data_IF_638098447698
#
_entry.id   IF_638098447698
#
_cell.length_a   1.000
_cell.length_b   1.000
_cell.length_c   1.000
_cell.angle_alpha   90.00
_cell.angle_beta   90.00
_cell.angle_gamma   90.00
#
_symmetry.space_group_name_H-M   'P 1'
#
loop_
_entity.id
_entity.type
_entity.pdbx_description
1 polymer ?
#
# COMPACT_ATOMS: atom_id res chain seq x y z
N UNK A 1 3.84 14.05 -12.74
CA UNK A 1 2.41 13.09 -13.35
C UNK A 1 2.52 11.76 -13.73
N UNK A 2 4.10 11.72 -14.74
CA UNK A 2 4.10 10.61 -15.89
C UNK A 2 3.99 8.96 -14.86
N UNK A 3 5.07 9.15 -13.57
CA UNK A 3 5.17 8.03 -12.76
C UNK A 3 3.54 7.45 -11.81
N UNK A 4 2.54 8.20 -11.82
CA UNK A 4 1.71 7.72 -10.75
C UNK A 4 0.16 7.43 -12.02
N UNK A 5 0.73 8.20 -13.43
CA UNK A 5 -0.34 7.31 -14.55
C UNK A 5 0.26 6.20 -15.03
N UNK A 6 1.69 5.81 -14.79
CA UNK A 6 2.04 4.72 -15.64
C UNK A 6 1.86 3.16 -14.15
N UNK A 7 1.86 4.00 -12.88
CA UNK A 7 1.45 2.71 -11.72
C UNK A 7 -0.37 2.46 -11.83
N UNK A 8 -0.82 3.39 -12.40
CA UNK A 8 -2.75 3.52 -12.25
C UNK A 8 -2.78 2.49 -13.80
N UNK A 9 -2.06 2.61 -14.50
CA UNK A 9 -2.32 1.32 -16.07
C UNK A 9 -1.50 0.39 -15.45
N UNK A 10 -0.46 0.28 -14.54
CA UNK A 10 -0.04 -1.06 -13.93
C UNK A 10 -0.97 -1.78 -13.22
N UNK A 11 -1.66 -1.27 -11.97
CA UNK A 11 -2.71 -1.74 -11.04
C UNK A 11 -3.89 -1.83 -11.90
N UNK A 12 -4.33 -1.57 -12.96
CA UNK A 12 -5.65 -1.66 -13.92
C UNK A 12 -5.21 -2.90 -14.54
N UNK A 13 -4.44 -3.16 -15.43
CA UNK A 13 -3.55 -4.55 -16.08
C UNK A 13 -3.49 -5.69 -15.09
N UNK A 14 -2.93 -5.30 -13.96
CA UNK A 14 -2.40 -6.42 -12.86
C UNK A 14 -4.08 -6.81 -12.59
N UNK A 15 -5.27 -6.21 -12.61
CA UNK A 15 -6.62 -6.40 -11.83
C UNK A 15 -7.42 -6.95 -12.66
N UNK A 16 -6.74 -7.10 -14.48
CA UNK A 16 -7.18 -7.75 -14.92
C UNK A 16 -6.64 -8.98 -15.20
N UNK A 17 -5.35 -9.25 -14.75
CA UNK A 17 -5.11 -10.76 -14.96
C UNK A 17 -6.08 -11.86 -14.25
N UNK A 18 -6.36 -12.59 -14.81
CA UNK A 18 -7.07 -14.09 -14.50
C UNK A 18 -6.13 -14.44 -13.21
N UNK A 19 -7.31 -15.19 -12.38
CA UNK A 19 -6.74 -15.48 -10.90
C UNK A 19 -5.97 -17.17 -11.95
N UNK A 20 -3.84 -17.21 -11.11
CA UNK A 20 -3.62 -18.39 -11.56
C UNK A 20 -2.53 -18.64 -10.10
N UNK A 21 -2.12 -19.89 -10.21
CA UNK A 21 -0.80 -20.12 -9.40
C UNK A 21 0.46 -20.77 -9.69
N UNK A 22 1.41 -20.04 -9.58
CA UNK A 22 1.18 -18.71 -8.88
C UNK A 22 1.18 -17.51 -9.61
N UNK A 23 0.89 -16.68 -9.09
CA UNK A 23 0.17 -15.18 -9.81
C UNK A 23 1.67 -15.00 -11.11
N UNK A 24 0.82 -14.47 -11.96
CA UNK A 24 1.37 -14.08 -13.24
C UNK A 24 2.30 -13.05 -12.84
N UNK A 25 2.06 -12.03 -12.38
CA UNK A 25 2.87 -10.64 -11.81
C UNK A 25 2.98 -11.15 -10.23
N UNK A 26 4.15 -10.97 -9.34
CA UNK A 26 4.19 -11.33 -7.67
C UNK A 26 4.72 -9.90 -7.15
N UNK A 27 4.71 -8.90 -8.01
CA UNK A 27 5.36 -7.80 -7.44
C UNK A 27 3.97 -6.74 -6.99
N UNK A 28 4.06 -6.33 -6.04
CA UNK A 28 2.65 -5.90 -6.00
C UNK A 28 3.03 -3.79 -6.33
N UNK A 29 1.96 -4.23 -7.74
CA UNK A 29 2.17 -2.50 -7.90
C UNK A 29 0.66 -1.59 -7.33
N UNK A 30 0.20 -2.33 -6.82
CA UNK A 30 -1.23 -1.23 -5.87
C UNK A 30 -0.35 -0.41 -4.78
N UNK A 31 0.33 -1.17 -4.01
CA UNK A 31 1.94 -0.46 -2.81
C UNK A 31 2.36 0.78 -3.74
N UNK A 32 2.99 -0.10 -4.73
CA UNK A 32 3.88 1.36 -5.07
C UNK A 32 3.39 2.14 -5.63
N UNK A 33 2.25 1.99 -6.51
CA UNK A 33 1.04 3.24 -6.84
C UNK A 33 0.94 4.43 -5.43
N UNK A 34 0.48 3.68 -4.15
CA UNK A 34 -0.05 4.38 -3.03
C UNK A 34 1.46 5.08 -2.41
N UNK A 35 2.54 4.40 -2.91
CA UNK A 35 3.68 4.92 -1.91
C UNK A 35 3.90 6.38 -2.91
N UNK A 36 4.24 5.98 -4.23
CA UNK A 36 4.32 7.38 -4.91
C UNK A 36 3.74 8.78 -4.97
N UNK A 37 1.95 8.17 -5.17
CA UNK A 37 1.19 9.43 -4.56
C UNK A 37 1.28 9.88 -3.31
N UNK A 38 1.80 8.82 -1.69
CA UNK A 38 2.25 9.64 -0.96
C UNK A 38 3.77 10.34 -0.96
N UNK A 39 4.37 10.00 -1.72
CA UNK A 39 5.21 10.66 -1.81
C UNK A 39 5.38 12.59 -2.79
N UNK A 40 4.20 12.70 -3.22
CA UNK A 40 3.60 13.25 -4.33
C UNK A 40 2.63 14.62 -3.15
N UNK A 41 2.60 14.18 -2.06
CA UNK A 41 1.63 15.15 -1.47
C UNK A 41 0.43 14.50 -1.32
N UNK A 42 -0.27 13.85 -2.08
CA UNK A 42 -1.49 13.17 -2.35
C UNK A 42 -2.36 12.09 -1.47
N UNK A 43 -1.89 12.52 0.20
CA UNK A 43 -2.26 11.26 0.92
C UNK A 43 -3.48 10.94 1.33
N UNK A 44 -4.54 11.51 0.94
CA UNK A 44 -6.14 11.49 0.86
C UNK A 44 -5.97 10.35 -0.47
N UNK A 45 -5.12 10.20 -1.48
CA UNK A 45 -5.51 9.34 -2.58
C UNK A 45 -4.73 8.21 -2.24
N UNK A 46 -3.38 8.17 -1.53
CA UNK A 46 -2.88 7.26 -1.26
C UNK A 46 -3.45 6.19 -0.12
N UNK A 47 -4.69 7.02 0.85
CA UNK A 47 -5.58 6.21 1.88
C UNK A 47 -6.23 5.38 1.02
N UNK A 48 -6.75 6.02 -0.22
CA UNK A 48 -7.89 4.77 -0.59
C UNK A 48 -7.11 3.88 -1.72
N UNK A 49 -5.58 4.47 -2.30
CA UNK A 49 -5.11 2.52 -3.11
C UNK A 49 -4.47 1.79 -1.64
N UNK A 50 -4.34 1.98 -0.59
CA UNK A 50 -4.08 1.25 0.25
C UNK A 50 -5.11 0.74 0.92
N UNK A 51 -6.26 1.03 1.23
CA UNK A 51 -7.52 0.23 1.50
C UNK A 51 -7.81 -0.44 0.57
N UNK A 52 -8.22 -0.26 -0.82
CA UNK A 52 -8.29 -1.17 -1.68
C UNK A 52 -7.65 -1.93 -1.76
N UNK A 53 -6.24 -2.00 -1.31
CA UNK A 53 -5.32 -3.18 -1.17
C UNK A 53 -5.82 -3.96 0.10
N UNK A 54 -5.89 -3.72 0.83
CA UNK A 54 -5.99 -4.76 2.23
C UNK A 54 -7.68 -4.90 1.87
N UNK A 55 -8.54 -4.60 0.91
CA UNK A 55 -9.45 -5.45 0.61
C UNK A 55 -9.11 -6.90 0.29
N UNK A 56 -8.32 -6.98 -0.80
CA UNK A 56 -7.73 -7.70 -1.58
C UNK A 56 -6.86 -8.60 -0.86
N UNK A 57 -5.34 -7.90 -0.22
CA UNK A 57 -5.00 -8.65 0.39
C UNK A 57 -4.42 -8.51 2.05
N UNK A 58 -5.53 -9.14 3.08
CA UNK A 58 -5.95 -8.50 4.26
C UNK A 58 -4.21 -8.82 5.11
N UNK A 59 -3.95 -7.29 5.81
CA UNK A 59 -2.68 -7.63 7.01
C UNK A 59 -1.59 -7.47 6.00
N UNK A 60 -1.66 -7.25 4.63
CA UNK A 60 0.06 -6.79 3.78
C UNK A 60 0.21 -5.42 4.69
N UNK A 61 1.88 -6.02 4.63
CA UNK A 61 2.66 -5.12 5.48
C UNK A 61 2.83 -3.64 5.02
N UNK A 62 3.07 -3.75 3.39
CA UNK A 62 3.41 -2.58 2.46
C UNK A 62 1.93 -1.70 2.85
N UNK A 63 1.12 -2.13 2.99
CA UNK A 63 -0.18 -1.27 2.81
C UNK A 63 -0.66 -1.00 4.16
N UNK A 64 -0.47 -1.82 5.13
CA UNK A 64 -0.52 -1.64 6.64
C UNK A 64 0.29 -0.27 6.46
N UNK A 65 1.46 0.17 6.76
CA UNK A 65 2.67 1.03 7.42
C UNK A 65 2.06 1.97 5.80
N UNK A 66 1.57 2.02 4.64
CA UNK A 66 1.24 2.84 3.76
C UNK A 66 0.06 3.83 4.51
N UNK A 67 -0.84 2.82 4.62
CA UNK A 67 -2.13 3.49 5.22
C UNK A 67 -1.92 4.29 6.56
N UNK A 68 -0.95 3.83 7.73
CA UNK A 68 -0.18 4.38 8.40
C UNK A 68 0.10 5.97 8.33
N UNK A 69 1.13 5.98 7.20
CA UNK A 69 1.56 7.17 6.89
C UNK A 69 0.35 8.32 6.67
N UNK A 70 -0.20 7.42 5.31
CA UNK A 70 -1.42 8.67 4.52
C UNK A 70 -2.21 9.28 5.54
N UNK A 71 -2.39 8.73 6.64
CA UNK A 71 -3.54 9.15 7.78
C UNK A 71 -2.83 9.83 8.62
N UNK A 72 -1.40 9.57 9.41
CA UNK A 72 -0.73 10.59 9.69
C UNK A 72 -0.13 12.41 8.67
N UNK A 73 -0.29 11.89 7.86
CA UNK A 73 -0.04 12.94 6.56
C UNK A 73 -1.30 13.86 6.69
N UNK A 74 -2.61 13.49 6.65
CA UNK A 74 -3.66 13.91 6.61
C UNK A 74 -4.20 14.62 8.44
N UNK A 75 -3.19 14.24 9.41
CA UNK A 75 -3.90 14.60 10.45
C UNK A 75 -4.90 13.45 11.55
N UNK A 76 -5.00 12.48 10.99
CA UNK A 76 -6.15 11.52 11.28
C UNK A 76 -5.26 10.54 12.41
N UNK A 77 -4.17 11.11 13.63
CA UNK A 77 -3.44 10.85 14.38
C UNK A 77 -4.04 9.37 15.03
N UNK A 78 -5.82 9.51 15.67
CA UNK A 78 -6.31 7.92 16.06
C UNK A 78 -6.40 6.68 15.05
N UNK A 79 -6.53 7.52 13.98
CA UNK A 79 -6.84 5.80 13.21
C UNK A 79 -5.41 5.66 12.54
N UNK A 80 -4.88 6.45 12.48
CA UNK A 80 -3.29 5.81 11.79
C UNK A 80 -3.11 4.92 13.26
N UNK A 81 -2.45 5.49 14.64
CA UNK A 81 -2.33 4.61 15.88
C UNK A 81 -2.95 3.42 15.83
N UNK A 82 -4.49 3.35 15.43
CA UNK A 82 -5.11 1.94 15.26
C UNK A 82 -4.33 0.93 13.91
N UNK A 83 -4.34 1.67 12.94
CA UNK A 83 -3.57 1.27 11.55
C UNK A 83 -1.75 0.74 12.39
N UNK A 84 -0.88 1.28 12.77
CA UNK A 84 -0.20 1.03 13.48
C UNK A 84 0.08 -0.07 14.06
N UNK A 85 -0.78 -0.41 15.43
CA UNK A 85 -1.47 -1.48 15.58
C UNK A 85 -1.64 -2.25 15.12
N UNK A 86 -2.26 -2.70 14.17
CA UNK A 86 -2.28 -3.64 13.21
C UNK A 86 -1.18 -4.27 12.37
N UNK A 87 -0.58 -3.12 11.54
CA UNK A 87 1.11 -3.41 11.27
C UNK A 87 2.03 -3.90 12.18
N UNK A 88 1.97 -3.75 13.42
CA UNK A 88 2.60 -4.25 14.88
C UNK A 88 2.66 -5.57 14.70
N UNK A 89 1.06 -5.89 15.00
CA UNK A 89 1.01 -7.15 14.97
C UNK A 89 1.26 -8.58 13.71
N UNK A 90 1.10 -7.91 12.77
CA UNK A 90 0.98 -8.67 10.97
C UNK A 90 2.65 -9.11 11.06
N UNK A 91 3.32 -7.74 11.66
CA UNK A 91 5.07 -7.88 11.23
C UNK A 91 5.51 -8.61 12.32
N UNK A 92 4.88 -8.49 13.63
CA UNK A 92 6.03 -9.22 14.52
C UNK A 92 6.99 -10.00 14.83
N UNK A 93 6.55 -11.04 13.47
CA UNK A 93 7.97 -12.13 13.49
C UNK A 93 8.44 -12.15 12.21
N UNK A 94 8.79 -10.78 11.69
CA UNK A 94 9.26 -10.22 10.59
C UNK A 94 11.01 -10.20 11.02
N UNK A 95 12.47 -9.97 10.52
CA UNK A 95 13.59 -10.37 10.68
C UNK A 95 13.89 -8.79 10.28
N UNK A 96 12.85 -8.10 9.78
CA UNK A 96 13.33 -6.76 9.12
C UNK A 96 12.41 -5.66 9.51
N UNK A 97 12.79 -4.80 9.81
CA UNK A 97 12.02 -3.44 9.49
C UNK A 97 11.57 -3.29 7.98
N UNK A 98 10.67 -3.21 7.41
CA UNK A 98 9.77 -2.78 6.85
C UNK A 98 9.85 -0.90 6.48
N UNK A 99 10.33 -0.79 5.23
CA UNK A 99 10.81 0.30 4.50
C UNK A 99 10.09 0.44 3.23
N UNK A 100 8.75 1.66 3.24
CA UNK A 100 8.23 2.06 1.58
C UNK A 100 9.53 2.48 0.70
N UNK A 101 10.89 3.20 1.14
CA UNK A 101 11.77 2.86 0.29
C UNK A 101 12.33 2.39 -0.72
N UNK A 102 11.62 1.06 -0.51
CA UNK A 102 11.38 0.03 -1.67
C UNK A 102 11.11 -0.06 -2.80
N UNK A 103 9.94 0.84 -2.72
CA UNK A 103 9.59 0.92 -4.09
C UNK A 103 9.41 2.80 -4.45
#
# INVERSE_FOLDING_TARGET
DSAISHLQKAVETEDSLPYMEPAFWPVPSRPALGVVLLRSGKADEAEKVFRQDLQIWPRNGWSLLGLEKSLRAQGHVQLADSIQREFTASWKRADVNLDLAWF
#
